data_IF_651867220952
#
_entry.id   IF_651867220952
#
_cell.length_a   1.000
_cell.length_b   1.000
_cell.length_c   1.000
_cell.angle_alpha   90.00
_cell.angle_beta   90.00
_cell.angle_gamma   90.00
#
_symmetry.space_group_name_H-M   'P 1'
#
loop_
_entity.id
_entity.type
_entity.pdbx_description
1 polymer ?
#
# COMPACT_ATOMS: atom_id res chain seq x y z
N UNK A 1 -0.88 -11.62 10.25
CA UNK A 1 0.45 -11.30 9.58
C UNK A 1 -0.17 -10.89 8.40
N UNK A 2 0.30 -9.51 7.42
CA UNK A 2 -0.44 -9.28 5.81
C UNK A 2 0.36 -9.97 5.01
N UNK A 3 -0.10 -10.58 4.01
CA UNK A 3 0.31 -11.50 2.61
C UNK A 3 0.16 -10.24 1.84
N UNK A 4 0.91 -9.32 1.47
CA UNK A 4 0.79 -8.71 0.12
C UNK A 4 2.17 -8.70 -1.08
N UNK A 5 1.75 -9.42 -1.94
CA UNK A 5 2.92 -9.71 -2.95
C UNK A 5 2.77 -9.22 -4.43
N UNK A 6 3.70 -8.27 -5.08
CA UNK A 6 3.86 -7.88 -6.80
C UNK A 6 4.53 -8.71 -7.43
N UNK A 7 3.73 -9.05 -8.37
CA UNK A 7 4.48 -9.99 -9.53
C UNK A 7 4.34 -9.40 -10.76
N UNK A 8 5.33 -9.12 -11.51
CA UNK A 8 5.64 -8.54 -12.46
C UNK A 8 6.62 -9.40 -13.51
N UNK A 9 6.23 -9.23 -14.87
CA UNK A 9 7.28 -9.05 -15.36
C UNK A 9 8.21 -8.38 -16.06
N UNK A 10 8.21 -7.17 -15.72
CA UNK A 10 9.20 -5.97 -15.84
C UNK A 10 10.18 -6.23 -14.91
N UNK A 11 12.05 -5.73 -15.09
CA UNK A 11 12.40 -5.69 -14.15
C UNK A 11 12.13 -4.83 -12.84
N UNK A 12 12.38 -5.66 -11.84
CA UNK A 12 12.35 -5.15 -10.19
C UNK A 12 13.71 -3.87 -10.26
N UNK A 13 13.23 -2.63 -10.13
CA UNK A 13 14.26 -1.73 -9.63
C UNK A 13 15.04 -1.62 -7.83
N UNK A 14 13.73 -1.48 -7.17
CA UNK A 14 13.68 -1.55 -5.64
C UNK A 14 12.15 -2.15 -5.18
N UNK A 15 12.64 -2.68 -3.90
CA UNK A 15 11.09 -2.78 -3.07
C UNK A 15 11.17 -2.06 -1.93
N UNK A 16 10.15 -1.98 -1.00
CA UNK A 16 9.95 -1.48 0.36
C UNK A 16 8.51 -1.93 0.86
N UNK A 17 9.00 -2.35 2.18
CA UNK A 17 7.46 -2.28 3.43
C UNK A 17 7.66 -0.73 4.01
N UNK A 18 6.64 0.01 3.34
CA UNK A 18 6.33 1.44 3.79
C UNK A 18 4.90 0.32 5.77
N UNK A 19 6.02 0.83 6.38
CA UNK A 19 4.60 0.66 7.81
C UNK A 19 3.45 1.95 7.98
N UNK A 20 2.13 1.31 8.06
CA UNK A 20 1.10 1.96 8.21
C UNK A 20 0.82 2.02 9.69
N UNK A 21 1.37 1.15 10.67
CA UNK A 21 1.46 0.94 11.39
C UNK A 21 -0.04 0.33 12.23
N UNK A 22 0.09 0.24 13.46
CA UNK A 22 -1.69 0.05 13.97
C UNK A 22 -2.37 0.64 14.55
N UNK A 23 -3.76 0.44 14.34
CA UNK A 23 -4.97 1.81 14.83
C UNK A 23 -5.49 1.09 16.36
N UNK A 24 -6.47 1.60 16.85
CA UNK A 24 -7.17 0.70 17.74
C UNK A 24 -8.18 0.07 17.52
N UNK A 25 -9.22 0.36 16.30
CA UNK A 25 -9.73 -0.52 15.95
C UNK A 25 -9.15 -1.85 14.54
N UNK A 26 -8.40 -1.79 14.83
CA UNK A 26 -7.71 -3.14 14.16
C UNK A 26 -6.25 -3.79 14.25
N UNK A 27 -6.38 -5.09 15.25
CA UNK A 27 -5.41 -5.26 15.92
C UNK A 27 -4.15 -5.72 15.15
N UNK A 28 -4.23 -5.85 13.88
CA UNK A 28 -2.99 -6.19 12.73
C UNK A 28 -2.36 -5.08 12.49
N UNK A 29 -1.25 -4.61 12.39
CA UNK A 29 -0.11 -3.63 12.51
C UNK A 29 -0.02 -3.92 10.64
N UNK A 30 -0.39 -2.80 9.97
CA UNK A 30 -0.80 -2.65 8.40
C UNK A 30 0.44 -2.35 7.58
N UNK A 31 0.92 -2.78 6.46
CA UNK A 31 2.08 -2.40 5.78
C UNK A 31 1.40 -2.19 4.67
N UNK A 32 1.98 -1.66 3.52
CA UNK A 32 1.61 -1.83 2.25
C UNK A 32 3.62 -1.85 1.36
N UNK A 33 3.42 -2.63 0.42
CA UNK A 33 4.70 -3.14 -0.36
C UNK A 33 4.57 -2.23 -1.58
N UNK A 34 5.76 -1.61 -1.20
CA UNK A 34 6.05 -0.95 -2.89
C UNK A 34 7.24 -1.32 -3.58
N UNK A 35 7.05 -0.95 -5.04
CA UNK A 35 8.06 -1.55 -5.49
C UNK A 35 7.96 -1.00 -7.04
N UNK A 36 9.54 -0.65 -7.49
CA UNK A 36 9.60 0.47 -8.03
C UNK A 36 9.87 -0.59 -9.38
N UNK A 37 9.23 -0.56 -11.10
CA UNK A 37 9.36 -1.81 -11.63
C UNK A 37 9.70 -0.50 -13.29
N UNK A 38 10.06 -1.19 -14.02
CA UNK A 38 10.47 -1.08 -15.56
C UNK A 38 11.70 0.02 -15.90
N UNK A 39 12.05 0.41 -17.18
CA UNK A 39 12.84 1.08 -17.96
C UNK A 39 12.33 2.41 -17.33
N UNK A 40 11.61 3.42 -18.05
CA UNK A 40 10.51 4.54 -17.43
C UNK A 40 10.29 3.85 -15.84
N UNK A 41 10.54 4.29 -14.71
CA UNK A 41 9.97 3.74 -12.94
C UNK A 41 8.87 4.29 -13.32
N UNK A 42 7.78 3.06 -13.01
CA UNK A 42 6.60 3.23 -12.40
C UNK A 42 6.57 2.74 -10.84
N UNK A 43 5.97 3.55 -10.06
CA UNK A 43 6.15 2.80 -8.35
C UNK A 43 4.70 1.86 -8.25
N UNK A 44 4.63 0.91 -8.49
CA UNK A 44 3.65 0.10 -7.71
C UNK A 44 3.55 -0.33 -5.97
N UNK A 45 2.31 0.02 -5.47
CA UNK A 45 2.15 0.48 -3.98
C UNK A 45 0.88 -0.73 -3.84
N UNK A 46 1.27 -2.08 -3.38
CA UNK A 46 0.61 -2.70 -2.75
C UNK A 46 -0.47 -2.64 -1.32
N UNK A 47 -1.37 -3.14 -1.50
CA UNK A 47 -2.39 -2.47 0.07
C UNK A 47 -3.02 -3.55 0.19
N UNK A 48 -3.12 -4.03 1.50
CA UNK A 48 -4.65 -4.86 2.24
C UNK A 48 -5.22 -4.51 3.40
N UNK A 49 -5.67 -3.20 3.16
CA UNK A 49 -6.14 -2.11 4.34
C UNK A 49 -7.05 -3.43 5.10
N UNK A 50 -8.01 -2.53 6.50
CA UNK A 50 -8.99 -3.35 7.19
C UNK A 50 -10.14 -2.99 6.72
N UNK A 51 -11.10 -3.52 6.75
CA UNK A 51 -12.83 -3.24 6.66
C UNK A 51 -13.05 -1.54 7.09
N UNK A 52 -13.65 -0.70 6.42
CA UNK A 52 -14.16 0.50 6.05
C UNK A 52 -14.41 0.96 7.79
N UNK A 53 -15.19 -0.40 8.40
CA UNK A 53 -15.83 0.17 9.53
C UNK A 53 -14.67 -0.42 10.34
N UNK A 54 -13.43 -0.55 10.55
CA UNK A 54 -12.72 -1.38 11.38
C UNK A 54 -11.27 -0.03 11.06
N UNK A 55 -11.22 0.80 10.44
CA UNK A 55 -10.67 2.14 10.25
C UNK A 55 -10.14 2.58 9.29
N UNK A 56 -9.98 1.86 7.76
CA UNK A 56 -9.35 2.11 6.60
C UNK A 56 -8.91 3.46 6.33
N UNK A 57 -9.70 4.42 6.34
CA UNK A 57 -9.38 5.95 5.96
C UNK A 57 -8.23 6.41 6.57
N UNK A 58 -8.03 5.40 8.11
CA UNK A 58 -6.98 6.18 8.46
C UNK A 58 -5.43 5.46 7.74
N UNK A 59 -5.66 4.39 7.38
CA UNK A 59 -4.66 3.52 6.77
C UNK A 59 -4.21 4.34 5.17
N UNK A 60 -5.46 4.83 4.90
CA UNK A 60 -5.36 5.78 3.76
C UNK A 60 -4.60 7.03 3.80
N UNK A 61 -4.56 7.70 4.82
CA UNK A 61 -4.27 9.43 5.01
C UNK A 61 -2.44 8.96 5.09
N UNK A 62 -2.77 7.60 6.51
CA UNK A 62 -1.20 7.87 6.34
C UNK A 62 -0.36 7.01 5.26
N UNK A 63 -1.00 6.48 4.06
CA UNK A 63 -0.27 6.16 2.66
C UNK A 63 -0.20 7.50 1.77
N UNK A 64 -0.78 7.97 2.10
CA UNK A 64 -1.12 9.75 1.42
C UNK A 64 0.28 10.31 1.50
N UNK A 65 0.44 10.36 2.92
CA UNK A 65 1.94 11.24 3.59
C UNK A 65 3.05 10.42 3.41
N UNK A 66 3.28 9.20 2.83
CA UNK A 66 4.36 8.39 2.54
C UNK A 66 4.13 8.47 0.89
N UNK A 67 3.30 8.53 0.47
CA UNK A 67 3.81 9.01 -1.35
C UNK A 67 3.51 10.14 -1.82
N UNK A 68 3.76 11.03 -0.99
CA UNK A 68 3.30 12.44 -1.56
C UNK A 68 4.75 12.72 -2.32
N UNK A 69 5.56 12.71 -1.72
CA UNK A 69 7.21 12.97 -2.13
C UNK A 69 7.16 12.26 -3.40
N UNK A 70 6.87 11.34 -4.07
CA UNK A 70 7.08 10.45 -5.39
C UNK A 70 6.87 11.37 -6.33
N UNK A 71 7.78 11.17 -7.43
CA UNK A 71 7.84 12.14 -8.41
C UNK A 71 7.34 11.24 -9.76
N UNK A 72 7.44 10.10 -9.55
CA UNK A 72 7.22 9.08 -10.96
C UNK A 72 5.52 8.57 -10.69
N UNK A 73 5.08 8.46 -11.47
CA UNK A 73 3.62 7.65 -12.16
C UNK A 73 3.80 6.58 -10.77
N UNK A 74 2.27 6.54 -9.82
CA UNK A 74 1.76 6.00 -8.80
C UNK A 74 0.53 5.17 -9.18
N UNK A 75 0.64 4.09 -8.90
CA UNK A 75 -0.29 2.84 -9.32
C UNK A 75 -0.83 2.05 -7.56
N UNK A 76 -1.49 2.63 -7.40
CA UNK A 76 -2.22 1.94 -5.87
C UNK A 76 -3.12 1.28 -6.07
N UNK A 77 -2.84 -0.06 -5.32
CA UNK A 77 -3.49 -1.14 -6.09
C UNK A 77 -3.56 -2.37 -4.40
N UNK A 78 -4.37 -2.94 -4.31
CA UNK A 78 -4.69 -3.72 -3.63
C UNK A 78 -6.62 -3.74 -2.97
N UNK A 79 -6.61 -4.57 -1.75
CA UNK A 79 -7.57 -4.21 -1.36
C UNK A 79 -7.68 -3.73 -0.02
N UNK A 80 -8.74 -2.69 -0.29
CA UNK A 80 -8.55 -1.14 0.60
C UNK A 80 -9.82 -1.09 2.05
N UNK A 81 -10.82 -2.80 0.92
CA UNK A 81 -11.53 -3.03 1.79
C UNK A 81 -13.04 -1.82 2.24
N UNK A 82 -13.12 -0.43 1.33
CA UNK A 82 -13.43 0.96 1.79
C UNK A 82 -15.03 1.09 0.84
N UNK A 83 -15.65 -0.38 0.78
CA UNK A 83 -17.23 -0.74 0.48
C UNK A 83 -18.01 -1.37 1.00
N UNK A 84 -19.28 -1.06 1.69
CA UNK A 84 -19.85 -1.46 1.82
C UNK A 84 -20.10 -1.64 3.73
N UNK A 85 -21.47 -2.00 3.95
CA UNK A 85 -22.02 -2.85 5.25
C UNK A 85 -21.15 -4.01 5.02
#
# INVERSE_FOLDING_TARGET
MVGIAVLTRLPVAATDVLDLGRIGRDRVRRVALRVTVGGPEVVVVGTHLPHIRHGSPVHVRRLQSLLQDIEAPVVLMGDMNMWGP
#
